data_IF_049696383738
#
_entry.id   IF_049696383738
#
_cell.length_a   1.000
_cell.length_b   1.000
_cell.length_c   1.000
_cell.angle_alpha   90.00
_cell.angle_beta   90.00
_cell.angle_gamma   90.00
#
_symmetry.space_group_name_H-M   'P 1'
#
loop_
_entity.id
_entity.type
_entity.pdbx_description
1 polymer ?
#
# COMPACT_ATOMS: atom_id res chain seq x y z
N UNK A 1 -15.49 -18.19 11.21
CA UNK A 1 -14.38 -17.28 10.81
C UNK A 1 -14.31 -17.55 9.30
N UNK A 2 -15.12 -17.08 8.39
CA UNK A 2 -15.17 -17.14 6.98
C UNK A 2 -13.67 -17.62 6.12
N UNK A 3 -13.91 -19.04 5.65
CA UNK A 3 -12.45 -19.29 5.43
C UNK A 3 -11.44 -18.19 3.81
N UNK A 4 -12.86 -17.77 3.26
CA UNK A 4 -12.20 -16.25 2.10
C UNK A 4 -11.57 -14.99 3.12
N UNK A 5 -12.26 -14.77 4.34
CA UNK A 5 -11.70 -13.70 4.94
C UNK A 5 -10.17 -14.33 6.21
N UNK A 6 -10.07 -15.18 6.16
CA UNK A 6 -8.56 -15.75 6.50
C UNK A 6 -7.57 -15.57 5.43
N UNK A 7 -8.15 -16.26 4.17
CA UNK A 7 -7.14 -15.93 2.87
C UNK A 7 -6.99 -14.75 2.59
N UNK A 8 -8.18 -13.53 2.73
CA UNK A 8 -7.54 -11.88 2.35
C UNK A 8 -6.65 -11.96 3.56
N UNK A 9 -6.96 -11.67 4.65
CA UNK A 9 -5.83 -11.62 5.83
C UNK A 9 -4.49 -12.16 5.40
N UNK A 10 -4.51 -13.51 4.92
CA UNK A 10 -2.99 -13.91 4.55
C UNK A 10 -2.60 -13.23 3.22
N UNK A 11 -3.22 -13.29 2.36
CA UNK A 11 -2.62 -12.49 1.07
C UNK A 11 -2.20 -10.88 1.36
N UNK A 12 -2.99 -10.24 1.86
CA UNK A 12 -2.88 -9.22 2.46
C UNK A 12 -0.97 -8.67 3.04
N UNK A 13 -1.31 -9.91 4.25
CA UNK A 13 0.34 -9.58 5.02
C UNK A 13 1.10 -10.32 3.78
N UNK A 14 1.13 -11.01 2.86
CA UNK A 14 1.82 -11.65 1.74
C UNK A 14 1.75 -9.98 0.78
N UNK A 15 0.82 -9.27 0.37
CA UNK A 15 1.17 -8.05 -0.29
C UNK A 15 1.73 -7.17 0.53
N UNK A 16 1.53 -6.55 1.63
CA UNK A 16 2.21 -6.36 2.74
C UNK A 16 1.35 -4.40 2.64
N UNK A 17 0.46 -4.31 2.23
CA UNK A 17 -0.50 -3.55 1.96
C UNK A 17 -2.02 -4.08 2.23
N UNK A 18 -3.17 -3.47 2.87
CA UNK A 18 -4.46 -4.15 2.77
C UNK A 18 -5.04 -4.23 1.32
N UNK A 19 -5.66 -4.85 0.78
CA UNK A 19 -6.03 -5.58 -0.31
C UNK A 19 -7.74 -5.33 -0.52
N UNK A 20 -7.64 -3.93 -1.49
CA UNK A 20 -8.93 -3.45 -1.57
C UNK A 20 -9.86 -4.32 -1.92
N UNK A 21 -11.59 -3.84 -1.43
CA UNK A 21 -12.38 -4.80 -1.36
C UNK A 21 -13.19 -5.39 -2.73
N UNK A 22 -12.91 -4.29 -3.62
CA UNK A 22 -13.34 -4.88 -4.54
C UNK A 22 -11.94 -5.01 -5.57
N UNK A 23 -10.46 -5.20 -5.27
CA UNK A 23 -9.88 -6.04 -6.03
C UNK A 23 -10.06 -7.42 -5.36
N UNK A 24 -10.42 -7.31 -3.96
CA UNK A 24 -10.76 -8.95 -3.49
C UNK A 24 -12.07 -9.69 -4.21
N UNK A 25 -13.22 -8.60 -4.61
CA UNK A 25 -13.96 -9.55 -5.42
C UNK A 25 -13.76 -9.49 -6.55
N UNK A 26 -12.89 -8.28 -7.21
CA UNK A 26 -12.60 -9.22 -8.71
C UNK A 26 -11.95 -10.44 -8.90
N UNK A 27 -10.70 -10.41 -7.82
CA UNK A 27 -10.22 -11.64 -7.63
C UNK A 27 -11.19 -13.07 -7.65
N UNK A 28 -12.28 -12.65 -6.70
CA UNK A 28 -13.51 -13.64 -6.26
C UNK A 28 -14.20 -14.00 -7.83
N UNK A 29 -14.42 -12.80 -8.43
CA UNK A 29 -15.10 -12.67 -9.58
C UNK A 29 -14.60 -13.49 -10.69
N UNK A 30 -13.60 -13.11 -11.03
CA UNK A 30 -12.55 -14.06 -11.79
C UNK A 30 -11.98 -15.71 -11.84
N UNK A 31 -12.60 -15.86 -10.47
CA UNK A 31 -12.25 -17.44 -10.14
C UNK A 31 -11.19 -17.58 -9.08
N UNK A 32 -10.06 -16.43 -9.30
CA UNK A 32 -8.46 -16.80 -8.89
C UNK A 32 -8.48 -17.01 -7.24
N UNK A 33 -9.44 -16.41 -6.24
CA UNK A 33 -9.45 -16.68 -5.01
C UNK A 33 -10.07 -18.46 -4.90
N UNK A 34 -10.79 -18.86 -5.66
CA UNK A 34 -11.10 -20.08 -5.85
C UNK A 34 -10.67 -21.04 -6.54
N UNK A 35 -9.51 -20.59 -7.24
CA UNK A 35 -8.20 -21.29 -7.67
C UNK A 35 -7.17 -21.10 -6.70
N UNK A 36 -7.12 -20.62 -5.80
CA UNK A 36 -6.14 -20.36 -4.37
C UNK A 36 -6.69 -21.56 -3.97
N UNK A 37 -8.31 -21.41 -3.53
CA UNK A 37 -8.53 -22.62 -2.06
C UNK A 37 -8.55 -23.95 -2.87
N UNK A 38 -9.01 -24.38 -4.39
CA UNK A 38 -9.24 -25.49 -4.88
C UNK A 38 -7.01 -25.98 -5.58
N UNK A 39 -6.10 -25.24 -4.83
CA UNK A 39 -4.65 -25.43 -5.19
C UNK A 39 -4.24 -25.71 -6.47
N UNK A 40 -5.01 -24.96 -7.28
CA UNK A 40 -4.27 -24.72 -8.57
C UNK A 40 -3.52 -23.08 -8.89
N UNK A 41 -3.13 -22.49 -7.94
CA UNK A 41 -2.33 -21.09 -7.64
C UNK A 41 -2.32 -21.31 -6.24
N UNK A 42 -0.93 -20.66 -5.90
CA UNK A 42 -1.01 -20.53 -4.78
C UNK A 42 -0.87 -18.84 -3.78
N UNK A 43 -1.10 -18.53 -3.08
CA UNK A 43 -1.18 -17.07 -2.84
C UNK A 43 -0.38 -16.29 -3.38
N UNK A 44 0.73 -16.69 -3.36
CA UNK A 44 2.17 -15.29 -3.49
C UNK A 44 1.93 -15.16 -5.52
N UNK A 45 1.04 -16.42 -5.96
CA UNK A 45 0.80 -16.26 -7.66
C UNK A 45 -0.37 -15.45 -7.60
N UNK A 46 -1.04 -15.15 -6.93
CA UNK A 46 -2.10 -14.24 -6.47
C UNK A 46 -2.10 -12.93 -6.45
N UNK A 47 -1.05 -12.65 -5.82
CA UNK A 47 0.02 -11.71 -5.26
C UNK A 47 0.31 -10.45 -6.53
N UNK A 48 0.86 -11.83 -7.61
CA UNK A 48 1.88 -11.39 -8.85
C UNK A 48 0.51 -10.66 -9.73
N UNK A 49 -0.23 -11.36 -9.53
CA UNK A 49 -1.69 -10.55 -10.24
C UNK A 49 -1.93 -9.79 -9.59
N UNK A 50 -2.45 -8.92 -8.75
CA UNK A 50 -2.52 -8.13 -8.11
C UNK A 50 -1.70 -7.12 -8.38
N UNK A 51 -0.22 -7.13 -8.30
CA UNK A 51 0.54 -6.22 -8.98
C UNK A 51 0.17 -5.87 -9.67
N UNK A 52 0.17 -6.92 -11.09
CA UNK A 52 0.04 -6.89 -11.94
C UNK A 52 -1.07 -5.80 -12.84
N UNK A 53 -2.09 -5.97 -12.21
CA UNK A 53 -3.35 -5.21 -12.24
C UNK A 53 -3.00 -3.84 -11.71
N UNK A 54 -2.51 -3.59 -10.31
CA UNK A 54 -1.76 -2.29 -9.77
C UNK A 54 -0.86 -1.85 -10.90
N UNK A 55 0.00 -2.30 -11.92
CA UNK A 55 0.50 -1.77 -12.48
C UNK A 55 0.23 -1.28 -14.32
N UNK A 56 -0.89 -2.25 -14.13
CA UNK A 56 -1.51 -1.86 -15.83
C UNK A 56 -2.64 -0.78 -15.34
N UNK A 57 -2.72 -0.56 -13.92
CA UNK A 57 -4.08 0.45 -13.82
C UNK A 57 -3.19 2.21 -13.86
N UNK A 58 -1.86 1.77 -13.08
CA UNK A 58 -0.63 3.11 -12.86
C UNK A 58 -1.23 3.52 -11.08
N UNK A 59 -1.42 2.45 -10.72
CA UNK A 59 -1.82 2.89 -9.11
C UNK A 59 0.00 2.63 -8.27
N UNK A 60 0.76 1.69 -9.04
CA UNK A 60 1.92 1.69 -9.21
C UNK A 60 2.44 2.01 -10.52
N UNK A 61 4.01 2.22 -10.48
CA UNK A 61 4.36 2.88 -11.38
C UNK A 61 5.39 1.29 -12.27
N UNK A 62 5.56 1.27 -13.49
CA UNK A 62 5.58 0.46 -13.92
C UNK A 62 6.92 0.37 -13.69
N UNK A 63 7.34 -0.78 -13.06
CA UNK A 63 8.55 -1.26 -12.69
C UNK A 63 9.89 -1.38 -13.33
N UNK A 64 10.21 -1.39 -14.63
CA UNK A 64 10.97 -0.64 -15.31
C UNK A 64 11.47 0.71 -15.38
N UNK A 65 10.53 1.38 -14.44
CA UNK A 65 10.81 3.02 -14.17
C UNK A 65 11.27 3.06 -12.77
N UNK A 66 11.44 1.90 -11.87
CA UNK A 66 11.82 1.85 -10.30
C UNK A 66 13.52 2.06 -10.38
N UNK A 67 13.82 1.87 -10.81
CA UNK A 67 15.39 1.80 -10.88
C UNK A 67 15.71 2.50 -12.45
N UNK A 68 16.99 2.95 -12.01
CA UNK A 68 17.52 3.67 -13.34
C UNK A 68 19.02 2.10 -13.85
N UNK A 69 19.82 2.31 -14.15
CA UNK A 69 20.96 1.75 -14.57
C UNK A 69 21.84 1.61 -13.47
N UNK A 70 22.43 0.80 -13.30
CA UNK A 70 23.92 0.71 -12.53
C UNK A 70 24.54 1.91 -12.08
N UNK A 71 25.19 1.99 -11.42
CA UNK A 71 25.54 3.32 -10.73
C UNK A 71 27.62 3.03 -11.86
N UNK A 72 27.63 1.79 -11.70
CA UNK A 72 29.09 1.99 -12.42
C UNK A 72 29.05 2.22 -13.65
N UNK A 73 27.92 2.36 -14.45
CA UNK A 73 27.53 2.51 -15.93
C UNK A 73 27.31 3.79 -15.68
N UNK A 74 27.14 4.88 -14.65
CA UNK A 74 26.98 6.34 -15.02
C UNK A 74 27.99 6.76 -15.20
N UNK A 75 28.15 7.68 -16.86
CA UNK A 75 29.51 8.41 -16.84
C UNK A 75 28.67 9.86 -17.03
N UNK A 76 27.55 9.93 -17.79
CA UNK A 76 26.98 11.32 -18.20
C UNK A 76 25.93 10.67 -18.56
N UNK A 77 24.54 11.61 -18.00
CA UNK A 77 23.27 10.93 -18.28
C UNK A 77 22.91 12.23 -19.48
N UNK A 78 22.80 11.80 -20.86
CA UNK A 78 21.98 12.56 -22.06
C UNK A 78 20.46 12.84 -21.47
N UNK A 79 20.32 13.42 -21.62
CA UNK A 79 18.97 14.64 -21.10
C UNK A 79 18.35 14.11 -20.13
N UNK A 80 19.32 14.22 -18.55
CA UNK A 80 19.21 14.18 -17.25
C UNK A 80 17.99 15.16 -17.14
N UNK A 81 16.70 14.98 -16.82
CA UNK A 81 16.21 15.54 -15.83
C UNK A 81 16.44 15.72 -14.12
N UNK A 82 15.92 16.71 -13.38
CA UNK A 82 16.06 16.67 -11.96
C UNK A 82 15.72 15.65 -11.28
N UNK A 83 14.95 14.37 -11.59
CA UNK A 83 14.99 13.95 -10.54
C UNK A 83 15.96 12.10 -10.87
N UNK A 84 16.05 12.17 -12.13
CA UNK A 84 17.10 11.45 -12.56
C UNK A 84 18.58 11.90 -11.91
N UNK A 85 19.32 13.20 -12.27
CA UNK A 85 19.96 13.59 -11.69
C UNK A 85 20.17 13.31 -10.50
N UNK A 86 19.04 13.92 -9.02
CA UNK A 86 19.06 13.72 -7.93
C UNK A 86 19.32 12.44 -7.71
N UNK A 87 18.48 11.12 -8.28
CA UNK A 87 18.53 9.86 -7.92
C UNK A 87 20.22 8.88 -8.30
N UNK A 88 20.71 10.13 -9.27
CA UNK A 88 22.23 9.66 -9.55
C UNK A 88 23.21 10.09 -8.55
N UNK A 89 22.79 11.10 -7.87
CA UNK A 89 24.05 12.23 -7.03
C UNK A 89 23.34 11.35 -5.61
N UNK A 90 22.35 11.03 -5.08
CA UNK A 90 21.73 10.36 -3.34
C UNK A 90 22.55 8.80 -4.10
N UNK A 91 22.74 8.17 -4.88
CA UNK A 91 23.20 6.50 -4.88
C UNK A 91 24.43 7.10 -4.94
N UNK A 92 25.03 7.79 -5.43
CA UNK A 92 26.24 8.14 -5.40
C UNK A 92 27.20 8.48 -3.76
N UNK A 93 26.24 9.59 -3.45
CA UNK A 93 26.17 9.57 -1.55
C UNK A 93 26.04 8.36 -1.07
N UNK A 94 24.58 7.54 -1.01
CA UNK A 94 25.01 6.26 -0.39
C UNK A 94 26.11 5.18 -1.27
N UNK A 95 26.66 5.40 -2.08
CA UNK A 95 27.58 4.05 -2.04
C UNK A 95 28.76 4.08 -1.20
N UNK A 96 28.91 5.49 -0.93
CA UNK A 96 30.13 5.89 0.26
C UNK A 96 30.00 5.68 1.17
N UNK A 97 28.71 4.87 1.94
CA UNK A 97 28.25 4.99 2.84
C UNK A 97 29.32 3.65 3.68
N UNK A 98 29.89 3.54 4.91
CA UNK A 98 30.57 3.06 5.74
C UNK A 98 30.01 1.64 5.73
N UNK A 99 28.91 1.28 6.31
CA UNK A 99 27.75 0.32 6.77
C UNK A 99 27.58 -0.75 5.29
N UNK A 100 27.14 -0.11 3.73
CA UNK A 100 27.49 -0.40 2.29
C UNK A 100 28.78 -1.41 2.19
N UNK A 101 29.47 -0.60 2.29
CA UNK A 101 30.80 -0.73 1.93
C UNK A 101 31.29 -2.15 3.22
N UNK A 102 30.95 -1.90 4.16
CA UNK A 102 30.89 -3.11 5.21
C UNK A 102 30.31 -4.59 4.66
N UNK A 103 29.29 -3.88 4.55
CA UNK A 103 28.41 -5.19 3.90
C UNK A 103 28.73 -6.09 2.77
N UNK A 104 28.86 -5.00 2.02
CA UNK A 104 29.39 -5.59 0.28
C UNK A 104 30.24 -6.39 0.17
N UNK A 105 31.95 -5.84 1.59
CA UNK A 105 33.30 -6.55 1.62
C UNK A 105 32.43 -7.86 2.28
N UNK A 106 32.46 -7.63 3.37
CA UNK A 106 31.73 -9.03 4.18
C UNK A 106 30.98 -10.28 3.68
N UNK A 107 30.07 -9.82 2.54
CA UNK A 107 28.99 -11.02 2.55
C UNK A 107 29.40 -11.25 0.47
N UNK A 108 29.80 -9.90 -0.48
CA UNK A 108 29.78 -10.09 -1.54
C UNK A 108 30.90 -10.00 -2.15
N UNK A 109 32.36 -10.37 -1.33
CA UNK A 109 33.59 -10.29 -1.88
C UNK A 109 33.92 -8.53 -2.31
N UNK A 110 33.41 -8.01 -2.08
CA UNK A 110 33.84 -6.35 -2.66
C UNK A 110 32.60 -6.38 -3.83
N UNK A 111 32.57 -7.11 -4.41
CA UNK A 111 31.44 -7.29 -5.37
C UNK A 111 30.23 -6.86 -6.02
N UNK A 112 29.29 -6.31 -6.84
CA UNK A 112 28.30 -6.32 -6.74
C UNK A 112 27.76 -7.57 -7.95
N UNK A 113 26.08 -8.12 -7.88
CA UNK A 113 25.57 -9.26 -8.11
C UNK A 113 25.36 -8.66 -9.04
N UNK A 114 25.18 -9.81 -10.45
CA UNK A 114 24.46 -9.44 -11.35
C UNK A 114 22.58 -9.82 -11.43
N UNK A 115 22.03 -8.74 -11.52
CA UNK A 115 20.49 -8.72 -11.86
C UNK A 115 19.80 -9.80 -11.79
N UNK A 116 20.41 -10.37 -12.68
CA UNK A 116 19.78 -11.78 -13.04
C UNK A 116 19.57 -13.31 -11.81
N UNK A 117 20.81 -12.72 -11.12
CA UNK A 117 21.60 -13.78 -10.25
C UNK A 117 21.03 -13.75 -8.70
N UNK A 118 20.42 -12.57 -8.61
CA UNK A 118 20.11 -11.94 -6.90
C UNK A 118 19.23 -13.04 -6.61
N UNK A 119 18.49 -13.61 -7.46
CA UNK A 119 17.02 -14.48 -6.55
C UNK A 119 17.93 -15.82 -6.75
N UNK A 120 18.75 -15.92 -6.89
CA UNK A 120 19.73 -17.10 -6.56
C UNK A 120 20.28 -17.35 -5.46
N UNK A 121 21.26 -16.19 -5.55
CA UNK A 121 21.79 -15.73 -4.12
C UNK A 121 20.85 -16.09 -3.03
N UNK A 122 19.92 -14.51 -3.06
CA UNK A 122 18.69 -14.82 -2.15
C UNK A 122 18.87 -16.24 -1.39
N UNK A 123 18.00 -17.56 -2.61
CA UNK A 123 18.19 -18.53 -2.10
C UNK A 123 18.67 -19.63 -1.66
N UNK A 124 20.14 -18.76 -1.93
CA UNK A 124 21.09 -19.87 -1.69
C UNK A 124 22.01 -19.09 -0.05
N UNK A 125 21.80 -18.14 0.61
CA UNK A 125 21.31 -17.47 2.12
C UNK A 125 20.50 -17.72 2.61
N UNK A 126 19.50 -17.88 2.25
CA UNK A 126 18.32 -18.69 2.96
C UNK A 126 18.12 -20.13 3.38
N UNK A 127 18.76 -20.91 2.02
CA UNK A 127 19.28 -22.42 2.57
C UNK A 127 20.21 -22.54 3.58
N UNK A 128 21.24 -21.45 3.56
CA UNK A 128 22.31 -22.14 4.72
C UNK A 128 22.16 -21.40 6.15
N UNK A 129 21.04 -21.36 6.51
CA UNK A 129 20.34 -20.44 7.67
C UNK A 129 19.69 -21.69 8.38
N UNK A 130 19.95 -22.53 9.53
CA UNK A 130 19.72 -23.45 10.05
C UNK A 130 18.64 -23.22 11.11
N UNK A 131 17.60 -23.77 11.13
CA UNK A 131 16.84 -24.05 11.93
C UNK A 131 16.28 -23.14 13.06
N UNK A 132 15.79 -21.93 12.52
CA UNK A 132 15.55 -20.65 13.47
C UNK A 132 14.60 -19.72 12.30
N UNK A 133 13.32 -19.72 12.47
CA UNK A 133 12.51 -18.53 12.06
C UNK A 133 12.62 -17.12 12.71
N UNK A 134 12.79 -16.12 12.29
CA UNK A 134 12.17 -15.40 13.31
C UNK A 134 10.94 -14.77 13.22
N UNK A 135 10.24 -15.35 14.54
CA UNK A 135 8.70 -14.38 14.62
C UNK A 135 8.57 -13.54 15.61
N UNK A 136 8.45 -12.31 15.34
CA UNK A 136 7.80 -10.79 15.47
C UNK A 136 6.97 -10.88 16.54
N UNK A 137 5.84 -11.70 16.38
CA UNK A 137 4.73 -11.59 17.27
C UNK A 137 4.68 -12.98 17.10
N UNK A 138 4.54 -12.96 19.01
CA UNK A 138 4.24 -14.52 19.33
C UNK A 138 2.63 -14.28 20.66
N UNK A 139 1.72 -14.49 20.56
CA UNK A 139 0.63 -13.93 21.71
C UNK A 139 1.41 -14.87 23.04
N UNK A 140 2.42 -14.87 23.83
CA UNK A 140 2.48 -15.12 24.89
C UNK A 140 1.24 -15.89 25.79
N UNK A 141 0.84 -17.25 26.37
CA UNK A 141 -0.31 -17.16 27.32
C UNK A 141 -0.24 -16.84 28.98
N UNK A 142 -1.14 -16.85 29.34
CA UNK A 142 -0.84 -16.01 30.69
C UNK A 142 -0.47 -16.61 31.96
N UNK A 143 -0.37 -18.03 31.07
CA UNK A 143 0.78 -19.06 31.98
C UNK A 143 1.93 -19.34 31.74
N UNK A 144 2.33 -18.28 31.18
CA UNK A 144 4.35 -18.30 30.81
C UNK A 144 4.53 -16.63 31.27
N UNK A 145 5.18 -16.54 32.09
CA UNK A 145 5.78 -15.25 32.52
C UNK A 145 7.15 -14.59 31.33
N UNK A 146 7.33 -13.64 30.57
CA UNK A 146 8.49 -13.06 30.28
C UNK A 146 9.26 -12.55 31.18
N UNK A 147 10.50 -12.92 31.56
CA UNK A 147 11.42 -12.38 32.35
C UNK A 147 12.63 -11.60 31.74
N UNK A 148 12.73 -10.41 31.70
CA UNK A 148 13.78 -9.56 30.94
C UNK A 148 14.87 -10.28 31.54
N UNK A 149 16.06 -10.38 30.95
CA UNK A 149 17.25 -10.40 31.52
C UNK A 149 17.98 -9.38 31.17
N UNK A 150 19.42 -9.04 32.29
CA UNK A 150 20.54 -7.87 32.01
C UNK A 150 20.95 -7.15 30.49
N UNK A 151 20.92 -8.62 29.31
CA UNK A 151 21.33 -8.56 28.67
C UNK A 151 20.13 -7.66 27.57
N UNK A 152 18.85 -7.31 27.98
CA UNK A 152 17.73 -7.26 27.34
C UNK A 152 16.83 -8.61 26.45
N UNK A 153 17.17 -9.68 26.21
CA UNK A 153 16.66 -10.87 26.31
C UNK A 153 15.47 -11.44 27.09
N UNK A 154 15.00 -12.10 26.47
CA UNK A 154 13.72 -12.20 27.52
C UNK A 154 14.14 -14.20 28.07
N UNK A 155 13.46 -14.41 29.01
CA UNK A 155 13.43 -16.08 29.44
C UNK A 155 12.02 -16.01 30.16
N UNK A 156 11.11 -17.33 29.16
CA UNK A 156 10.15 -17.43 29.28
C UNK A 156 10.35 -18.87 30.29
N UNK A 157 9.02 -18.26 31.09
CA UNK A 157 8.94 -19.54 32.51
C UNK A 157 7.72 -20.03 32.78
N UNK A 158 7.50 -21.34 32.42
CA UNK A 158 7.94 -22.68 32.28
C UNK A 158 7.82 -21.78 30.92
N UNK A 159 9.27 -22.80 30.21
CA UNK A 159 9.56 -22.35 28.43
C UNK A 159 8.37 -22.91 27.79
N UNK A 160 8.30 -21.80 26.69
CA UNK A 160 7.57 -21.88 25.71
C UNK A 160 7.40 -23.07 24.54
N UNK A 161 6.50 -24.55 24.53
CA UNK A 161 6.73 -25.22 23.19
C UNK A 161 5.53 -24.65 23.03
N UNK A 162 5.94 -24.28 21.32
CA UNK A 162 5.04 -23.91 20.36
C UNK A 162 4.43 -25.16 19.42
N UNK A 163 3.06 -25.82 19.93
CA UNK A 163 2.87 -26.52 19.31
C UNK A 163 1.46 -26.13 18.22
N UNK A 164 0.97 -25.08 18.55
CA UNK A 164 0.09 -24.66 17.67
C UNK A 164 0.55 -22.77 17.88
N UNK A 165 0.67 -22.29 16.82
CA UNK A 165 0.57 -20.49 17.22
C UNK A 165 -0.50 -20.25 15.98
N UNK A 166 -0.90 -19.34 16.42
CA UNK A 166 -2.11 -17.90 15.54
C UNK A 166 -1.18 -16.83 15.42
N UNK A 167 -1.70 -15.74 14.26
CA UNK A 167 -1.03 -14.36 14.50
C UNK A 167 0.82 -14.46 14.54
N UNK A 168 1.21 -15.32 13.44
CA UNK A 168 2.96 -15.25 13.70
C UNK A 168 3.06 -14.49 12.07
N UNK A 169 3.63 -13.28 12.88
CA UNK A 169 4.43 -12.52 12.05
C UNK A 169 5.70 -12.77 11.95
N UNK A 170 6.33 -13.09 10.78
CA UNK A 170 7.83 -13.06 10.34
C UNK A 170 8.56 -12.03 10.01
N UNK A 171 9.90 -11.66 9.57
CA UNK A 171 10.41 -10.97 9.58
C UNK A 171 10.59 -10.99 8.08
N UNK A 172 10.41 -10.45 6.93
CA UNK A 172 10.84 -10.36 5.46
C UNK A 172 12.01 -9.43 5.26
N UNK A 173 12.45 -9.96 4.00
CA UNK A 173 13.24 -8.93 2.71
C UNK A 173 12.90 -8.82 1.87
N UNK A 174 12.55 -7.83 1.38
CA UNK A 174 11.70 -7.19 0.63
C UNK A 174 13.12 -6.78 -0.96
N UNK A 175 12.78 -7.31 -1.71
CA UNK A 175 13.50 -7.21 -2.96
C UNK A 175 12.91 -7.44 -4.09
N UNK A 176 13.70 -7.12 -5.80
CA UNK A 176 12.76 -7.00 -6.63
C UNK A 176 13.31 -8.67 -7.65
N UNK A 177 12.33 -8.93 -8.43
CA UNK A 177 12.30 -10.01 -9.37
C UNK A 177 13.64 -9.19 -10.58
N UNK A 178 14.07 -10.31 -11.05
CA UNK A 178 14.89 -9.96 -12.13
C UNK A 178 14.15 -8.78 -13.36
N UNK A 179 12.80 -9.01 -13.80
CA UNK A 179 12.92 -8.27 -14.58
C UNK A 179 12.56 -6.76 -13.74
N UNK A 180 13.09 -6.65 -12.65
CA UNK A 180 12.37 -5.56 -11.83
C UNK A 180 11.00 -4.98 -11.47
N UNK A 181 10.44 -5.92 -11.39
CA UNK A 181 8.57 -5.67 -11.69
C UNK A 181 8.03 -6.30 -10.44
N UNK A 182 8.40 -7.52 -9.90
CA UNK A 182 7.34 -7.97 -8.57
C UNK A 182 8.48 -7.46 -7.40
N UNK A 183 7.89 -7.24 -6.52
CA UNK A 183 8.59 -7.13 -5.27
C UNK A 183 8.55 -8.96 -4.76
N UNK A 184 9.62 -8.68 -4.59
CA UNK A 184 9.49 -10.42 -3.84
C UNK A 184 10.05 -10.61 -2.39
N UNK A 185 9.49 -11.37 -1.67
CA UNK A 185 9.36 -11.31 -0.35
C UNK A 185 9.97 -12.57 -0.10
N UNK A 186 10.86 -12.55 1.17
CA UNK A 186 11.54 -14.03 1.40
C UNK A 186 11.88 -13.70 3.25
N UNK A 187 10.83 -14.70 4.05
CA UNK A 187 11.40 -14.37 5.37
C UNK A 187 12.96 -14.58 6.05
N UNK A 188 13.42 -13.82 6.63
CA UNK A 188 14.77 -13.72 7.70
C UNK A 188 15.09 -14.70 8.36
N UNK A 189 15.95 -15.11 8.96
CA UNK A 189 17.16 -15.68 10.44
C UNK A 189 17.56 -14.50 10.49
N UNK A 190 17.25 -14.09 12.16
CA UNK A 190 17.81 -12.77 12.78
C UNK A 190 19.66 -13.24 12.76
N UNK A 191 20.33 -12.14 12.51
CA UNK A 191 21.56 -11.90 12.79
C UNK A 191 22.36 -12.40 11.44
N UNK A 192 21.10 -13.14 10.20
CA UNK A 192 21.76 -14.05 9.65
C UNK A 192 22.51 -12.79 8.54
N UNK A 193 23.34 -13.38 7.36
CA UNK A 193 22.80 -12.40 6.08
C UNK A 193 21.98 -11.98 5.36
N UNK A 194 20.91 -12.38 5.42
CA UNK A 194 19.81 -11.79 5.17
C UNK A 194 19.37 -10.69 5.74
N UNK A 195 19.51 -11.16 6.72
CA UNK A 195 18.64 -10.01 8.22
C UNK A 195 19.74 -8.69 8.01
N UNK A 196 21.01 -8.94 7.96
CA UNK A 196 21.60 -7.77 7.93
C UNK A 196 21.25 -6.93 6.74
N UNK A 197 21.22 -7.43 5.47
CA UNK A 197 20.42 -6.87 4.36
C UNK A 197 19.47 -6.58 4.49
N UNK A 198 18.44 -6.86 5.26
CA UNK A 198 16.91 -6.04 5.28
C UNK A 198 17.35 -5.01 6.00
N UNK A 199 18.14 -5.06 7.29
CA UNK A 199 18.58 -4.13 8.17
C UNK A 199 19.02 -3.01 7.32
N UNK A 200 19.45 -2.80 7.05
CA UNK A 200 20.45 -2.73 5.92
C UNK A 200 19.42 -1.52 5.06
N UNK A 201 19.23 -2.68 4.40
CA UNK A 201 17.58 -1.83 3.52
C UNK A 201 16.81 -0.72 3.64
N UNK A 202 16.52 -1.27 4.71
CA UNK A 202 15.33 -0.62 5.87
C UNK A 202 15.97 0.97 5.86
N UNK A 203 17.14 0.78 6.80
CA UNK A 203 17.93 1.86 7.35
C UNK A 203 18.03 2.73 5.55
N UNK A 204 18.62 2.43 4.44
CA UNK A 204 18.80 3.27 3.34
C UNK A 204 17.49 3.56 2.71
N UNK A 205 16.99 3.13 2.99
CA UNK A 205 14.73 3.73 2.71
C UNK A 205 14.75 4.18 3.28
N UNK A 206 14.63 4.52 4.71
CA UNK A 206 14.47 5.65 5.92
C UNK A 206 15.70 6.95 5.43
N UNK A 207 16.70 6.59 5.30
CA UNK A 207 17.79 7.88 4.90
C UNK A 207 17.52 8.36 3.78
N UNK A 208 17.28 7.58 2.40
CA UNK A 208 17.56 8.27 1.30
C UNK A 208 15.80 8.57 0.43
N UNK A 209 14.50 7.68 1.12
CA UNK A 209 13.34 7.78 1.04
C UNK A 209 12.86 6.91 -0.11
N UNK A 210 13.99 5.92 -0.52
CA UNK A 210 13.74 4.97 -1.28
C UNK A 210 12.79 3.59 -0.76
N UNK A 211 12.06 2.97 -2.03
CA UNK A 211 11.64 1.69 -1.12
C UNK A 211 12.59 0.91 -0.87
N UNK A 212 11.94 -0.05 0.38
CA UNK A 212 13.21 -0.89 0.80
C UNK A 212 13.12 -1.72 -0.13
N UNK A 213 12.54 -2.59 -1.11
CA UNK A 213 12.91 -3.48 -2.32
C UNK A 213 14.18 -2.81 -3.18
N UNK A 214 13.70 -1.49 -3.28
CA UNK A 214 14.35 -0.74 -4.46
C UNK A 214 16.13 -0.86 -3.66
N UNK A 215 16.16 -0.14 -1.94
CA UNK A 215 16.98 -0.07 -1.38
C UNK A 215 18.01 -1.46 -1.60
N UNK A 216 17.52 -2.96 -1.36
CA UNK A 216 17.88 -4.02 -1.08
C UNK A 216 18.89 -4.34 -2.77
N UNK A 217 17.95 -3.88 -4.13
CA UNK A 217 19.09 -4.03 -5.25
C UNK A 217 19.89 -3.32 -5.41
N UNK A 218 19.95 -1.81 -5.09
CA UNK A 218 20.81 -1.25 -4.99
C UNK A 218 22.45 -1.97 -4.19
N UNK A 219 22.18 -1.95 -2.75
CA UNK A 219 23.07 -3.09 -1.80
C UNK A 219 23.61 -4.01 -2.81
N UNK A 220 22.84 -4.50 -3.62
CA UNK A 220 23.49 -6.20 -4.47
C UNK A 220 23.59 -5.97 -5.52
N UNK A 221 22.87 -4.79 -6.07
CA UNK A 221 23.18 -4.80 -7.67
C UNK A 221 24.19 -3.43 -8.48
N UNK A 222 24.01 -2.62 -7.85
CA UNK A 222 24.43 -1.26 -7.32
C UNK A 222 23.50 -0.70 -8.87
N UNK A 223 22.45 -1.23 -8.51
CA UNK A 223 21.14 -0.04 -9.50
C UNK A 223 20.57 0.94 -8.88
N UNK A 224 20.44 1.94 -9.32
CA UNK A 224 20.35 3.30 -9.07
C UNK A 224 18.66 3.14 -8.34
N UNK A 225 18.31 3.38 -7.11
CA UNK A 225 16.61 3.43 -7.06
C UNK A 225 16.32 5.16 -7.54
N UNK A 226 15.11 5.17 -8.35
CA UNK A 226 14.24 6.31 -8.81
C UNK A 226 13.80 7.43 -7.33
N UNK A 227 14.04 8.29 -7.30
CA UNK A 227 13.31 9.15 -6.25
C UNK A 227 11.87 9.60 -7.05
N UNK A 228 11.16 9.26 -6.78
CA UNK A 228 9.43 9.99 -7.22
C UNK A 228 9.42 11.40 -6.37
N UNK A 229 9.48 11.97 -7.08
CA UNK A 229 9.22 13.84 -6.39
C UNK A 229 7.73 13.71 -6.06
N UNK A 230 6.50 12.87 -6.38
CA UNK A 230 5.34 12.50 -5.90
C UNK A 230 4.93 11.35 -5.64
N UNK A 231 4.86 11.04 -4.49
CA UNK A 231 4.01 9.90 -4.02
C UNK A 231 2.64 10.05 -3.16
N UNK A 232 1.73 9.30 -4.11
CA UNK A 232 0.43 9.10 -3.82
C UNK A 232 -0.70 7.83 -3.08
N UNK A 233 -1.15 7.86 -2.24
CA UNK A 233 -2.00 6.69 -1.68
C UNK A 233 -3.32 7.57 -1.33
N UNK A 234 -4.52 6.71 -1.40
CA UNK A 234 -5.64 6.39 -1.47
C UNK A 234 -5.81 5.92 -0.26
N UNK A 235 -6.66 7.04 0.84
CA UNK A 235 -6.87 6.66 2.27
C UNK A 235 -8.54 6.19 2.02
N UNK A 236 -8.78 4.78 2.18
CA UNK A 236 -10.26 4.70 2.16
C UNK A 236 -11.19 5.20 3.57
N UNK A 237 -12.45 4.98 3.21
CA UNK A 237 -12.84 5.35 4.54
C UNK A 237 -13.75 4.14 4.37
N UNK A 238 -14.06 3.18 4.97
CA UNK A 238 -15.17 1.88 4.79
C UNK A 238 -16.57 1.77 4.90
N UNK A 239 -16.66 3.20 5.90
CA UNK A 239 -17.92 3.46 6.63
C UNK A 239 -18.61 4.68 5.57
N UNK A 240 -18.20 5.56 5.29
CA UNK A 240 -18.48 7.18 4.63
C UNK A 240 -17.28 7.16 3.89
N UNK A 241 -17.89 6.79 2.64
CA UNK A 241 -17.13 6.78 1.23
C UNK A 241 -16.32 8.43 0.75
N UNK A 242 -17.74 9.25 1.36
CA UNK A 242 -16.84 10.10 1.23
C UNK A 242 -16.06 11.07 2.37
N UNK A 243 -15.55 10.64 2.74
CA UNK A 243 -14.52 10.56 3.83
C UNK A 243 -13.41 10.27 3.43
N UNK A 244 -12.96 9.68 2.39
CA UNK A 244 -11.89 8.94 1.67
C UNK A 244 -11.26 9.89 0.95
N UNK A 245 -9.83 9.94 1.47
CA UNK A 245 -8.73 10.90 1.05
C UNK A 245 -7.73 10.03 -0.33
N UNK A 246 -7.00 11.39 -0.68
CA UNK A 246 -5.87 11.03 -1.39
C UNK A 246 -4.65 12.03 -0.83
N UNK A 247 -3.81 11.55 -0.38
CA UNK A 247 -2.87 11.99 0.25
C UNK A 247 -2.16 11.84 -0.66
N UNK A 248 -1.34 13.20 -0.68
CA UNK A 248 0.28 13.08 -1.43
C UNK A 248 0.94 13.77 -0.35
N UNK A 249 2.45 13.03 -1.42
CA UNK A 249 3.82 13.28 -0.53
C UNK A 249 4.29 13.92 -1.87
N UNK A 250 4.65 15.32 -1.29
CA UNK A 250 5.35 16.07 -2.72
C UNK A 250 7.13 16.99 -2.40
N UNK A 251 8.02 16.46 -3.11
CA UNK A 251 9.01 17.28 -2.88
C UNK A 251 8.65 18.79 -3.07
N UNK A 252 9.17 19.84 -2.07
CA UNK A 252 8.60 21.37 -2.61
C UNK A 252 9.23 21.92 -3.59
N UNK A 253 9.78 21.17 -4.29
CA UNK A 253 10.55 21.47 -5.68
C UNK A 253 9.62 21.32 -7.02
N UNK A 254 8.96 20.64 -6.51
CA UNK A 254 8.14 20.10 -8.10
C UNK A 254 7.12 21.28 -8.19
N UNK A 255 6.69 21.36 -9.38
CA UNK A 255 5.37 22.59 -10.26
C UNK A 255 3.91 22.15 -9.41
N UNK A 256 3.97 23.05 -9.71
CA UNK A 256 2.38 22.72 -9.40
C UNK A 256 1.58 22.31 -10.37
N UNK A 257 1.87 22.40 -11.52
CA UNK A 257 1.89 22.06 -13.01
C UNK A 257 1.71 20.06 -12.78
N UNK A 258 2.79 19.58 -12.52
CA UNK A 258 3.22 18.37 -12.16
C UNK A 258 2.52 17.91 -11.45
N UNK A 259 2.01 18.40 -10.21
CA UNK A 259 1.23 17.69 -9.06
C UNK A 259 -0.21 17.88 -9.69
N UNK A 260 -1.07 18.44 -10.03
CA UNK A 260 -2.12 18.75 -10.75
C UNK A 260 -1.88 17.53 -11.98
N UNK A 261 -1.26 17.11 -12.43
CA UNK A 261 -0.91 16.48 -13.58
C UNK A 261 -0.90 14.53 -13.06
N UNK A 262 -0.36 14.90 -11.79
CA UNK A 262 -0.05 13.43 -11.41
C UNK A 262 -1.36 13.47 -10.43
N UNK A 263 -2.02 14.16 -9.77
CA UNK A 263 -3.18 14.46 -8.54
C UNK A 263 -4.68 13.93 -9.66
N UNK A 264 -4.38 14.56 -10.83
CA UNK A 264 -5.35 14.18 -11.92
C UNK A 264 -6.05 12.83 -12.58
N UNK A 265 -3.93 12.08 -12.59
CA UNK A 265 -4.20 11.03 -13.34
C UNK A 265 -4.40 10.34 -12.32
N UNK A 266 -3.97 9.87 -10.62
CA UNK A 266 -4.47 9.07 -9.86
C UNK A 266 -5.93 9.31 -8.75
N UNK A 267 -6.66 10.33 -9.34
CA UNK A 267 -8.05 10.98 -9.26
C UNK A 267 -8.59 10.03 -10.02
N UNK A 268 -8.51 10.14 -11.40
CA UNK A 268 -9.40 9.25 -12.31
C UNK A 268 -9.33 7.65 -12.10
N UNK A 269 -8.79 6.87 -11.06
CA UNK A 269 -8.67 5.70 -10.86
C UNK A 269 -9.64 5.45 -10.15
N UNK A 270 -10.06 6.43 -8.82
CA UNK A 270 -11.03 6.20 -7.82
C UNK A 270 -12.32 6.84 -8.25
N UNK A 271 -12.69 7.71 -9.16
CA UNK A 271 -13.68 8.74 -9.86
C UNK A 271 -14.62 8.26 -10.59
N UNK A 272 -15.21 7.19 -10.93
CA UNK A 272 -15.72 6.94 -12.27
C UNK A 272 -16.52 8.47 -12.71
N UNK A 273 -15.77 8.67 -13.83
CA UNK A 273 -16.14 9.28 -14.79
C UNK A 273 -16.42 10.64 -13.92
N UNK A 274 -17.51 12.13 -14.45
CA UNK A 274 -17.16 13.32 -14.03
C UNK A 274 -18.31 13.52 -12.99
N UNK A 275 -17.20 13.72 -11.80
CA UNK A 275 -18.15 14.09 -10.66
C UNK A 275 -18.68 15.47 -10.30
N UNK A 276 -19.97 15.74 -10.87
CA UNK A 276 -20.54 16.81 -10.52
C UNK A 276 -20.57 16.95 -8.53
N UNK A 277 -20.41 18.48 -8.59
CA UNK A 277 -20.03 18.80 -6.98
C UNK A 277 -21.93 18.95 -6.52
N UNK A 278 -22.19 18.87 -5.67
CA UNK A 278 -23.66 19.07 -5.72
C UNK A 278 -23.81 20.17 -4.91
N UNK A 279 -25.39 21.20 -5.81
CA UNK A 279 -25.59 22.81 -5.77
C UNK A 279 -25.70 22.80 -4.06
N UNK A 280 -26.05 24.00 -3.82
CA UNK A 280 -26.54 24.32 -2.22
C UNK A 280 -27.93 23.80 -1.97
N UNK A 281 -28.71 23.80 -3.09
CA UNK A 281 -30.11 22.72 -2.57
C UNK A 281 -29.71 21.46 -2.08
N UNK A 282 -29.37 20.74 -2.70
CA UNK A 282 -28.77 19.42 -2.78
C UNK A 282 -28.05 19.05 -1.23
N UNK A 283 -27.00 19.84 -0.94
CA UNK A 283 -26.53 20.08 -0.20
C UNK A 283 -27.23 19.72 1.39
N UNK A 284 -28.50 21.06 1.36
CA UNK A 284 -29.13 21.15 2.51
C UNK A 284 -30.11 20.53 2.39
N UNK A 285 -30.82 19.86 1.39
CA UNK A 285 -31.24 18.16 0.94
C UNK A 285 -31.00 17.26 2.20
N UNK A 286 -29.43 17.35 1.95
CA UNK A 286 -28.80 16.14 2.39
C UNK A 286 -28.46 15.92 4.16
N UNK A 287 -28.33 17.67 4.26
CA UNK A 287 -28.80 17.89 5.88
C UNK A 287 -29.97 17.73 6.75
N UNK A 288 -31.01 18.02 5.57
CA UNK A 288 -32.52 17.83 6.15
C UNK A 288 -32.68 16.34 6.41
N UNK A 289 -32.30 15.61 5.21
CA UNK A 289 -32.39 14.12 5.63
C UNK A 289 -31.78 13.19 6.74
N UNK A 290 -30.29 13.57 7.03
CA UNK A 290 -29.58 13.14 7.80
C UNK A 290 -30.33 13.54 9.52
N UNK A 291 -30.78 15.14 9.55
CA UNK A 291 -31.59 15.32 10.77
C UNK A 291 -32.88 14.86 10.99
N UNK A 292 -33.84 14.79 9.93
CA UNK A 292 -34.90 14.31 9.81
C UNK A 292 -35.31 12.83 10.75
N UNK A 293 -36.90 12.85 11.42
CA UNK A 293 -36.94 11.57 12.30
C UNK A 293 -37.27 10.44 11.53
N UNK A 294 -36.93 9.41 11.96
CA UNK A 294 -37.32 8.52 10.80
C UNK A 294 -38.76 7.87 11.12
N UNK A 295 -39.31 8.12 12.00
CA UNK A 295 -40.76 8.14 12.60
C UNK A 295 -41.78 8.99 11.62
N UNK A 296 -41.23 10.17 11.11
CA UNK A 296 -41.90 11.39 10.32
C UNK A 296 -42.35 10.82 8.94
N UNK A 297 -44.10 11.29 8.64
CA UNK A 297 -44.18 11.03 7.52
C UNK A 297 -43.33 11.87 6.50
N UNK A 298 -43.22 11.53 5.29
CA UNK A 298 -42.65 12.18 4.33
C UNK A 298 -43.08 13.87 3.88
N UNK A 299 -44.29 13.59 3.75
CA UNK A 299 -45.51 14.62 3.44
C UNK A 299 -45.06 15.18 5.03
N UNK A 300 -44.98 14.96 5.52
CA UNK A 300 -44.68 16.48 6.46
C UNK A 300 -43.32 16.87 6.46
N UNK A 301 -42.13 16.37 6.65
CA UNK A 301 -40.93 16.23 6.09
C UNK A 301 -41.10 17.49 5.12
N UNK A 302 -41.77 17.26 3.89
CA UNK A 302 -41.66 18.19 2.40
C UNK A 302 -42.63 19.47 3.27
N UNK A 303 -43.46 19.28 4.21
CA UNK A 303 -44.49 20.75 4.21
C UNK A 303 -43.15 21.53 5.49
N UNK A 304 -42.49 21.11 5.92
CA UNK A 304 -41.52 21.46 6.75
C UNK A 304 -40.85 22.01 5.95
N UNK A 305 -39.98 21.28 5.18
CA UNK A 305 -38.67 21.87 4.26
C UNK A 305 -39.22 23.32 3.23
N UNK A 306 -40.42 23.07 3.12
CA UNK A 306 -41.06 23.90 2.52
C UNK A 306 -41.32 25.71 2.90
N UNK A 307 -41.91 25.31 4.30
CA UNK A 307 -41.76 26.36 4.89
C UNK A 307 -40.49 26.76 5.52
N UNK A 308 -39.41 26.12 5.43
CA UNK A 308 -38.37 26.51 5.90
C UNK A 308 -37.59 27.46 4.48
N UNK A 309 -37.75 26.52 3.53
CA UNK A 309 -36.95 27.10 2.51
C UNK A 309 -37.75 27.70 1.32
N UNK A 310 -38.86 27.05 1.43
CA UNK A 310 -39.40 27.73 0.32
C UNK A 310 -40.08 29.05 -0.31
N UNK A 311 -40.47 29.36 1.18
CA UNK A 311 -40.87 31.20 1.33
C UNK A 311 -39.77 31.68 0.84
N UNK A 312 -38.58 31.45 0.98
CA UNK A 312 -37.27 32.17 0.48
C UNK A 312 -36.70 32.04 -0.42
N UNK A 313 -36.64 30.57 -1.05
CA UNK A 313 -35.69 30.37 -2.07
C UNK A 313 -37.33 29.66 -3.22
N UNK A 314 -38.30 29.73 -4.03
CA UNK A 314 -39.42 29.31 -4.65
C UNK A 314 -39.03 28.16 -5.26
N UNK A 315 -37.72 28.04 -5.85
CA UNK A 315 -36.77 26.93 -6.42
C UNK A 315 -36.28 26.13 -5.89
N UNK A 316 -37.00 26.34 -4.59
CA UNK A 316 -36.71 24.76 -3.74
C UNK A 316 -37.74 23.95 -3.24
N UNK A 317 -38.99 24.77 -3.92
CA UNK A 317 -39.80 24.14 -3.03
C UNK A 317 -40.35 22.63 -3.86
N UNK A 318 -41.05 21.80 -3.40
CA UNK A 318 -41.39 20.42 -3.95
C UNK A 318 -43.17 20.86 -3.80
N UNK A 319 -44.08 19.93 -4.69
CA UNK A 319 -45.42 20.15 -4.56
C UNK A 319 -45.75 18.42 -4.95
N UNK A 320 -44.67 17.35 -5.18
CA UNK A 320 -44.48 16.32 -5.33
C UNK A 320 -43.67 15.52 -3.96
N UNK A 321 -44.26 14.96 -3.22
CA UNK A 321 -44.01 13.89 -2.10
C UNK A 321 -42.90 12.88 -2.34
N UNK A 322 -42.96 12.13 -3.40
CA UNK A 322 -42.17 11.35 -3.63
C UNK A 322 -40.54 11.46 -4.34
N UNK A 323 -41.02 13.23 -5.35
CA UNK A 323 -39.55 13.45 -5.83
C UNK A 323 -39.07 14.02 -4.32
N UNK A 324 -39.50 14.97 -3.35
CA UNK A 324 -38.71 14.91 -2.58
C UNK A 324 -38.20 14.08 -1.99
N UNK A 325 -38.70 12.94 -1.24
CA UNK A 325 -37.78 12.25 -0.88
C UNK A 325 -36.43 10.96 -1.88
N UNK A 326 -37.02 11.17 -2.92
CA UNK A 326 -36.22 10.77 -3.94
C UNK A 326 -34.87 11.63 -3.53
N UNK A 327 -34.76 13.00 -3.95
CA UNK A 327 -34.34 13.99 -3.62
C UNK A 327 -33.22 14.05 -2.59
N UNK A 328 -34.22 13.81 -1.69
CA UNK A 328 -33.29 13.79 -0.14
C UNK A 328 -32.50 12.72 0.19
N UNK A 329 -32.92 11.73 -0.35
CA UNK A 329 -31.86 10.44 -0.22
C UNK A 329 -30.97 9.91 -1.24
N UNK A 330 -31.09 10.90 -2.25
CA UNK A 330 -30.08 10.61 -3.48
C UNK A 330 -28.64 11.92 -2.93
N UNK A 331 -28.85 12.52 -2.76
CA UNK A 331 -28.46 14.40 -1.85
C UNK A 331 -27.95 13.84 -0.85
N UNK A 332 -28.46 12.99 -0.58
CA UNK A 332 -27.57 12.29 0.95
C UNK A 332 -26.49 11.18 0.58
N UNK A 333 -27.12 10.12 -0.78
CA UNK A 333 -26.25 9.05 -0.22
C UNK A 333 -25.15 9.71 -1.52
N UNK A 334 -25.27 10.78 -2.06
CA UNK A 334 -23.77 11.21 -3.34
C UNK A 334 -23.28 11.71 -2.12
N UNK A 335 -23.43 12.60 -1.32
CA UNK A 335 -22.42 13.44 -0.64
C UNK A 335 -21.66 12.37 0.86
N UNK A 336 -22.07 11.49 0.84
CA UNK A 336 -21.73 10.72 2.13
C UNK A 336 -21.07 9.15 1.35
N UNK A 337 -21.48 8.74 0.52
CA UNK A 337 -20.98 7.38 -0.32
C UNK A 337 -21.07 7.95 -1.82
N UNK A 338 -20.25 9.21 -2.21
CA UNK A 338 -20.26 9.26 -4.32
C UNK A 338 -19.63 8.17 -4.73
N UNK A 339 -20.00 7.85 -5.67
CA UNK A 339 -19.77 7.11 -7.04
C UNK A 339 -18.10 7.12 -6.93
N UNK A 340 -17.68 6.51 -6.01
CA UNK A 340 -16.07 6.30 -6.37
C UNK A 340 -16.12 5.05 -6.72
N UNK A 341 -15.46 4.96 -7.75
CA UNK A 341 -15.12 2.81 -8.25
C UNK A 341 -14.90 2.50 -6.84
N UNK A 342 -15.92 1.20 -6.79
CA UNK A 342 -15.21 0.51 -5.51
C UNK A 342 -13.89 0.13 -5.87
N UNK A 343 -12.96 0.69 -4.99
CA UNK A 343 -11.82 -0.21 -4.78
C UNK A 343 -11.65 -0.77 -3.25
#
# INVERSE_FOLDING_TARGET
MNKLYALKLELENIHGESISDSMWDYLQQKGLVQDVVDGKINLNDLEEIIKEIQIASGVRSKPKDRLLYPLNKVKILPDADRVSALSVAIATLASKSKKLIDFRRKELNKKVINITDVDKWIKSKNTQATNSSFIAKIEIPNSHKPIRNNDGSYKITPPLNISQAKNIEADYLNFLDKKLVNIKKIPVIKDSSLDNLRLLSIELSKEFSWQQSESTMFILTDYIPKIDPINSKYIKNNYFKGLSKIHMEIDPTTSPKDVMVKYSKFRQEFISGRHRDLSSKHLNLAIFYAKKNKREKWMESMNTWNSNYGITKPSWKYEVVTNFALHCKRAFEKLVSPNLNQI
#
